data_IF_313331601634
#
_entry.id   IF_313331601634
#
_cell.length_a   1.000
_cell.length_b   1.000
_cell.length_c   1.000
_cell.angle_alpha   90.00
_cell.angle_beta   90.00
_cell.angle_gamma   90.00
#
_symmetry.space_group_name_H-M   'P 1'
#
loop_
_entity.id
_entity.type
_entity.pdbx_description
1 polymer ?
#
# COMPACT_ATOMS: atom_id res chain seq x y z
N UNK A 1 15.71 22.76 23.08
CA UNK A 1 16.61 21.51 22.87
C UNK A 1 16.10 20.12 22.81
N UNK A 2 15.17 19.71 21.76
CA UNK A 2 15.10 18.46 21.94
C UNK A 2 15.71 17.57 21.63
N UNK A 3 16.96 16.61 22.99
CA UNK A 3 17.45 15.45 22.77
C UNK A 3 17.48 14.22 21.62
N UNK A 4 18.21 14.02 20.94
CA UNK A 4 18.10 12.85 19.85
C UNK A 4 17.21 11.75 20.30
N UNK A 5 16.74 11.20 19.42
CA UNK A 5 15.76 9.78 20.20
C UNK A 5 16.90 8.72 19.95
N UNK A 6 17.32 8.22 20.85
CA UNK A 6 17.69 7.26 21.43
C UNK A 6 17.82 6.12 20.67
N UNK A 7 17.96 5.28 19.70
CA UNK A 7 17.58 4.37 19.11
C UNK A 7 18.16 2.90 20.02
N UNK A 8 19.38 3.30 20.77
CA UNK A 8 19.72 1.69 21.57
C UNK A 8 18.89 1.82 22.74
N UNK A 9 17.84 2.75 23.19
CA UNK A 9 16.65 3.06 24.01
C UNK A 9 16.13 1.41 23.92
N UNK A 10 16.09 1.06 25.35
CA UNK A 10 15.13 -0.10 25.41
C UNK A 10 13.59 -0.18 25.53
N UNK A 11 12.99 -0.78 24.39
CA UNK A 11 11.39 -1.16 24.40
C UNK A 11 10.90 -1.87 24.95
N UNK A 12 11.24 -3.17 25.47
CA UNK A 12 10.75 -4.01 25.91
C UNK A 12 11.97 -4.96 26.33
N UNK A 13 11.49 -5.94 27.30
CA UNK A 13 12.69 -6.85 27.43
C UNK A 13 12.15 -8.60 26.83
N UNK A 14 12.54 -9.48 26.69
CA UNK A 14 12.34 -10.65 25.66
C UNK A 14 11.72 -11.29 26.64
N UNK A 15 13.30 -11.48 28.51
CA UNK A 15 12.60 -12.03 29.24
C UNK A 15 11.95 -11.06 30.70
N UNK A 16 11.08 -10.65 30.41
CA UNK A 16 10.71 -9.42 31.52
C UNK A 16 11.31 -9.80 33.22
N UNK A 17 10.57 -11.43 33.16
CA UNK A 17 10.94 -11.82 34.58
C UNK A 17 12.41 -11.66 35.38
N UNK A 18 13.82 -11.87 34.34
CA UNK A 18 14.96 -11.28 34.49
C UNK A 18 15.65 -10.13 34.01
N UNK A 19 14.97 -9.58 33.48
CA UNK A 19 14.91 -8.23 33.14
C UNK A 19 16.53 -8.21 31.88
N UNK A 20 16.17 -9.50 30.86
CA UNK A 20 17.27 -9.91 30.21
C UNK A 20 17.01 -10.16 28.56
N UNK A 21 17.67 -10.05 27.72
CA UNK A 21 17.61 -9.78 25.91
C UNK A 21 16.83 -9.05 26.13
N UNK A 22 17.58 -7.55 26.09
CA UNK A 22 16.87 -6.34 25.50
C UNK A 22 16.50 -6.20 23.85
N UNK A 23 15.50 -6.08 23.60
CA UNK A 23 15.17 -5.51 22.57
C UNK A 23 14.57 -3.94 22.29
N UNK A 24 15.62 -3.10 21.83
CA UNK A 24 15.63 -1.88 21.55
C UNK A 24 14.98 -1.34 20.15
N UNK A 25 14.70 0.23 20.33
CA UNK A 25 13.77 0.66 19.06
C UNK A 25 14.63 0.49 18.14
N UNK A 26 15.75 0.37 18.10
CA UNK A 26 16.83 -0.16 16.57
C UNK A 26 16.10 -1.50 16.31
N UNK A 27 15.88 -2.44 17.16
CA UNK A 27 15.58 -3.77 16.45
C UNK A 27 14.30 -3.75 16.03
N UNK A 28 13.58 -3.15 16.62
CA UNK A 28 11.79 -2.52 16.17
C UNK A 28 11.38 -2.21 14.60
N UNK A 29 12.60 -1.24 14.63
CA UNK A 29 12.49 -0.50 13.64
C UNK A 29 13.75 -1.06 11.89
N UNK A 30 14.33 -2.57 12.46
CA UNK A 30 14.13 -3.32 11.99
C UNK A 30 12.81 -4.64 11.43
N UNK A 31 11.82 -4.31 11.37
CA UNK A 31 10.87 -4.98 11.40
C UNK A 31 10.24 -6.28 12.00
N UNK A 32 9.14 -6.39 12.35
CA UNK A 32 8.91 -8.03 13.40
C UNK A 32 7.58 -8.72 12.15
N UNK A 33 8.00 -9.70 12.47
CA UNK A 33 7.12 -10.86 12.00
C UNK A 33 6.49 -11.71 13.10
N UNK A 34 4.90 -11.73 13.08
CA UNK A 34 4.82 -12.92 14.08
C UNK A 34 3.65 -13.87 13.58
N UNK A 35 4.55 -14.79 13.38
CA UNK A 35 3.64 -15.94 12.85
C UNK A 35 2.96 -17.16 13.97
N UNK A 36 1.58 -17.35 13.29
CA UNK A 36 1.10 -18.87 14.41
C UNK A 36 -0.40 -18.97 14.09
N UNK A 37 -0.81 -20.35 14.21
CA UNK A 37 -2.37 -20.63 14.14
C UNK A 37 -3.51 -19.38 15.23
N UNK A 38 -4.39 -19.38 14.29
CA UNK A 38 -5.94 -18.94 15.23
C UNK A 38 -5.78 -19.58 16.42
N UNK A 39 -6.17 -18.71 17.33
CA UNK A 39 -6.27 -18.80 19.48
C UNK A 39 -4.76 -19.37 19.43
N UNK A 40 -3.61 -19.00 18.74
CA UNK A 40 -2.09 -19.43 19.24
C UNK A 40 -1.31 -18.52 20.08
N UNK A 41 -2.62 -17.03 20.37
CA UNK A 41 -1.56 -16.21 21.36
C UNK A 41 -0.85 -15.00 20.17
N UNK A 42 -0.93 -15.00 19.24
CA UNK A 42 0.13 -14.45 18.18
C UNK A 42 -0.70 -12.61 19.01
N UNK A 43 -1.81 -11.73 18.94
CA UNK A 43 -2.22 -10.92 19.12
C UNK A 43 -2.62 -10.63 20.79
N UNK A 44 -3.16 -11.65 21.46
CA UNK A 44 -3.14 -11.55 22.94
C UNK A 44 -1.89 -11.87 23.84
N UNK A 45 -0.65 -12.56 22.72
CA UNK A 45 0.55 -12.66 23.48
C UNK A 45 1.61 -11.33 23.26
N UNK A 46 2.40 -12.32 22.51
CA UNK A 46 3.77 -11.30 21.81
C UNK A 46 3.24 -9.84 20.76
N UNK A 47 1.99 -9.86 20.61
CA UNK A 47 1.67 -8.55 19.83
C UNK A 47 0.80 -7.58 21.11
N UNK A 48 0.06 -7.96 21.74
CA UNK A 48 0.21 -7.45 22.99
C UNK A 48 0.95 -6.59 23.25
N UNK A 49 2.33 -7.00 24.11
CA UNK A 49 3.64 -6.83 24.68
C UNK A 49 3.87 -5.72 23.52
N UNK A 50 4.40 -5.99 22.39
CA UNK A 50 4.60 -5.01 21.86
C UNK A 50 4.58 -4.06 21.07
N UNK A 51 2.43 -4.20 21.04
CA UNK A 51 1.92 -2.67 20.91
C UNK A 51 2.03 -1.93 22.03
N UNK A 52 1.96 -2.23 23.47
CA UNK A 52 2.15 -1.45 24.89
C UNK A 52 3.50 -0.80 24.90
N UNK A 53 4.85 -1.99 24.27
CA UNK A 53 5.84 -1.56 24.06
C UNK A 53 6.30 -0.13 23.56
N UNK A 54 5.61 0.22 22.30
CA UNK A 54 5.63 0.90 20.89
C UNK A 54 4.60 2.17 21.99
N UNK A 55 3.64 1.52 22.18
CA UNK A 55 2.83 3.10 22.48
C UNK A 55 3.09 3.99 24.04
N UNK A 56 3.55 2.98 24.84
CA UNK A 56 4.37 3.57 26.49
C UNK A 56 5.29 4.15 26.09
N UNK A 57 5.77 4.26 25.10
CA UNK A 57 7.65 4.70 25.43
C UNK A 57 7.58 5.73 25.03
N UNK A 58 8.58 6.55 26.16
CA UNK A 58 9.05 7.96 25.84
C UNK A 58 8.97 8.56 24.82
N UNK A 59 9.64 7.91 23.71
CA UNK A 59 9.64 8.32 22.37
C UNK A 59 8.62 8.71 21.67
N UNK A 60 7.24 8.21 22.41
CA UNK A 60 5.76 8.55 22.15
C UNK A 60 5.23 8.24 20.57
N UNK A 61 5.71 6.86 20.31
CA UNK A 61 5.81 6.32 18.47
C UNK A 61 4.45 7.07 18.39
N UNK A 62 4.02 7.49 17.23
CA UNK A 62 2.86 7.30 16.28
C UNK A 62 2.41 6.27 15.37
N UNK A 63 1.37 6.12 14.54
CA UNK A 63 1.78 5.29 13.97
C UNK A 63 0.20 4.53 13.54
N UNK A 64 -0.09 4.22 12.05
CA UNK A 64 -0.97 3.54 11.30
C UNK A 64 -1.44 2.28 12.10
N UNK A 65 -3.14 2.15 12.04
CA UNK A 65 -3.15 0.56 12.56
C UNK A 65 -4.04 0.30 11.71
N UNK A 66 -3.81 -0.72 10.85
CA UNK A 66 -5.08 -1.19 10.02
C UNK A 66 -5.97 -2.37 10.52
N UNK A 67 -7.29 -2.43 10.72
CA UNK A 67 -7.82 -3.72 11.15
C UNK A 67 -8.53 -4.71 10.29
N UNK A 68 -8.47 -5.63 10.91
CA UNK A 68 -8.87 -6.91 9.82
C UNK A 68 -10.33 -7.63 10.55
N UNK A 69 -10.45 -7.66 11.59
CA UNK A 69 -11.73 -8.08 12.25
C UNK A 69 -12.63 -6.84 13.12
N UNK A 70 -13.92 -7.29 13.26
CA UNK A 70 -14.34 -6.37 14.29
C UNK A 70 -14.15 -5.74 15.53
N UNK A 71 -13.26 -6.91 16.29
CA UNK A 71 -13.09 -6.76 17.52
C UNK A 71 -11.85 -5.51 17.63
N UNK A 72 -11.18 -5.58 16.41
CA UNK A 72 -9.84 -4.94 16.21
C UNK A 72 -9.94 -4.04 16.99
N UNK A 73 -10.97 -3.21 16.51
CA UNK A 73 -10.98 -1.49 17.20
C UNK A 73 -10.60 -1.91 18.66
N UNK A 74 -12.42 -2.08 19.31
CA UNK A 74 -12.09 -2.38 20.67
C UNK A 74 -11.25 -2.64 21.20
N UNK A 75 -10.59 -3.69 21.12
CA UNK A 75 -8.91 -4.30 21.51
C UNK A 75 -8.08 -2.66 21.16
N UNK A 76 -7.81 -2.27 20.24
CA UNK A 76 -6.43 -1.26 20.01
C UNK A 76 -7.35 -0.03 20.88
N UNK A 77 -8.45 0.41 20.91
CA UNK A 77 -8.89 1.56 21.99
C UNK A 77 -8.51 0.99 23.43
N UNK A 78 -8.36 -0.10 24.07
CA UNK A 78 -7.94 -0.74 25.28
C UNK A 78 -6.88 -0.66 25.62
N UNK A 79 -5.90 -0.80 24.65
CA UNK A 79 -4.16 -0.64 24.49
C UNK A 79 -4.10 0.99 24.63
N UNK A 80 -4.41 1.20 23.81
CA UNK A 80 -4.19 3.04 23.76
C UNK A 80 -4.77 3.26 25.43
N UNK A 81 -5.93 3.25 25.57
CA UNK A 81 -6.22 3.40 27.30
C UNK A 81 -5.22 3.65 27.91
N UNK A 82 -5.05 1.92 28.30
CA UNK A 82 -3.83 1.22 29.08
C UNK A 82 -2.11 1.91 28.76
N UNK A 83 -2.48 2.59 27.87
CA UNK A 83 -1.07 3.14 27.68
C UNK A 83 -1.10 5.23 28.08
N UNK A 84 -2.20 5.21 28.36
CA UNK A 84 -2.94 6.57 28.73
C UNK A 84 -2.43 7.84 27.27
N UNK A 85 -2.91 6.87 26.08
CA UNK A 85 -3.02 7.71 25.21
C UNK A 85 -3.64 8.59 24.35
N UNK A 86 -5.21 8.24 24.95
CA UNK A 86 -6.69 7.89 24.11
C UNK A 86 -6.70 9.29 23.86
N UNK A 87 -5.99 10.79 23.85
CA UNK A 87 -6.43 11.79 23.11
C UNK A 87 -5.65 12.21 21.97
N UNK A 88 -4.79 10.87 21.60
CA UNK A 88 -3.52 10.99 20.27
C UNK A 88 -4.36 9.88 18.89
N UNK A 89 -5.58 8.96 19.83
CA UNK A 89 -6.28 8.33 18.70
C UNK A 89 -6.89 8.82 17.98
N UNK A 90 -6.78 8.53 16.45
CA UNK A 90 -7.73 9.45 15.54
C UNK A 90 -8.21 8.02 14.75
N UNK A 91 -9.86 7.80 15.32
CA UNK A 91 -10.19 6.64 14.35
C UNK A 91 -11.07 7.35 12.84
N UNK A 92 -10.77 6.19 12.20
CA UNK A 92 -11.39 6.63 10.89
C UNK A 92 -12.39 5.98 10.39
N UNK A 93 -13.54 6.26 10.30
CA UNK A 93 -14.38 4.89 10.09
C UNK A 93 -15.90 5.57 9.22
N UNK A 94 -16.18 4.55 9.45
CA UNK A 94 -17.97 4.76 8.72
C UNK A 94 -19.43 4.93 9.80
N UNK A 95 -18.77 5.11 10.96
CA UNK A 95 -19.82 5.11 11.87
C UNK A 95 -20.09 6.70 12.25
N UNK A 96 -21.65 7.07 12.07
CA UNK A 96 -21.88 8.16 12.27
C UNK A 96 -21.96 8.73 13.90
N UNK A 97 -22.05 7.79 14.80
CA UNK A 97 -21.12 8.38 15.80
C UNK A 97 -20.56 8.44 16.48
N UNK A 98 -19.06 8.51 15.85
CA UNK A 98 -17.54 8.54 15.49
C UNK A 98 -17.40 10.29 14.80
N UNK A 99 -16.64 11.13 15.30
CA UNK A 99 -16.35 12.18 14.74
C UNK A 99 -15.85 11.69 13.26
N UNK A 100 -16.55 12.71 12.05
CA UNK A 100 -16.44 12.01 11.14
C UNK A 100 -14.82 12.82 10.57
N UNK A 101 -14.39 12.04 9.57
CA UNK A 101 -12.77 12.04 9.30
C UNK A 101 -13.06 11.65 8.01
N UNK A 102 -12.11 12.34 7.14
CA UNK A 102 -11.97 12.43 5.50
C UNK A 102 -10.47 12.89 5.16
N UNK A 103 -9.93 11.88 4.15
CA UNK A 103 -8.63 11.90 3.80
C UNK A 103 -8.45 11.72 2.31
N UNK A 104 -8.65 12.56 1.35
CA UNK A 104 -8.23 12.95 -0.08
C UNK A 104 -6.60 12.10 -0.62
N UNK A 105 -6.86 11.26 -0.58
CA UNK A 105 -5.76 10.37 -1.00
C UNK A 105 -4.76 11.06 -2.22
N UNK A 106 -5.51 11.21 -3.19
CA UNK A 106 -4.81 11.81 -4.31
C UNK A 106 -4.05 13.66 -4.59
N UNK A 107 -4.69 14.42 -2.78
CA UNK A 107 -4.09 15.67 -2.66
C UNK A 107 -3.02 15.34 -1.52
N UNK A 108 -2.77 14.36 -0.74
CA UNK A 108 -2.32 14.02 0.29
C UNK A 108 -0.90 14.56 -0.35
N UNK A 109 -0.02 15.77 0.37
CA UNK A 109 1.21 15.96 0.02
C UNK A 109 2.10 14.47 -0.32
N UNK A 110 2.35 13.99 0.64
CA UNK A 110 3.12 12.79 0.91
C UNK A 110 3.12 12.12 -0.91
N UNK A 111 1.73 12.06 -1.37
CA UNK A 111 1.64 11.24 -2.69
C UNK A 111 2.14 12.11 -3.75
N UNK A 112 2.66 13.64 -3.83
CA UNK A 112 3.01 14.73 -4.11
C UNK A 112 4.81 14.71 -3.88
N UNK A 113 5.09 14.79 -3.33
CA UNK A 113 6.84 14.41 -3.08
C UNK A 113 7.40 13.23 -3.11
N UNK A 114 8.71 13.88 -3.54
CA UNK A 114 9.65 12.62 -3.93
C UNK A 114 10.04 12.95 -5.10
N UNK A 115 11.77 11.81 -5.18
CA UNK A 115 12.38 11.84 -6.77
C UNK A 115 11.88 11.21 -7.92
N UNK A 116 10.94 10.58 -7.72
CA UNK A 116 10.12 9.93 -9.16
C UNK A 116 9.56 10.98 -9.51
N UNK A 117 9.26 12.00 -9.53
CA UNK A 117 7.79 13.06 -9.78
C UNK A 117 6.51 12.74 -9.57
N UNK A 118 6.04 13.72 -9.43
CA UNK A 118 4.33 13.80 -8.98
C UNK A 118 3.32 12.99 -9.42
N UNK A 119 3.62 12.82 -10.79
CA UNK A 119 2.73 12.11 -11.95
C UNK A 119 2.81 10.10 -11.85
N UNK A 120 4.37 10.29 -11.02
CA UNK A 120 4.47 8.99 -11.46
C UNK A 120 4.31 8.29 -10.08
N UNK A 121 3.79 8.97 -9.05
CA UNK A 121 3.66 8.70 -7.43
C UNK A 121 2.21 8.36 -7.89
N UNK A 122 1.49 9.42 -8.11
CA UNK A 122 -0.10 9.10 -8.38
C UNK A 122 -0.50 7.95 -9.15
N UNK A 123 0.21 7.76 -10.20
CA UNK A 123 -0.14 6.63 -11.44
C UNK A 123 0.55 5.10 -10.43
N UNK A 124 1.59 5.15 -9.68
CA UNK A 124 1.57 3.85 -9.05
C UNK A 124 0.66 3.72 -7.93
N UNK A 125 0.47 4.76 -7.61
CA UNK A 125 -0.32 4.75 -6.06
C UNK A 125 -1.98 4.17 -6.96
N UNK A 126 -2.64 4.63 -7.86
CA UNK A 126 -3.83 3.69 -8.38
C UNK A 126 -3.81 2.49 -9.13
N UNK A 127 -2.58 2.36 -9.92
CA UNK A 127 -2.24 0.98 -10.08
C UNK A 127 -2.14 -0.28 -8.56
N UNK A 128 -1.94 0.72 -7.30
CA UNK A 128 -1.60 -0.48 -6.33
C UNK A 128 -2.86 -0.74 -6.09
N UNK A 129 -4.15 0.13 -6.08
CA UNK A 129 -5.44 0.44 -5.55
C UNK A 129 -5.87 -0.86 -6.39
N UNK A 130 -5.97 -0.37 -7.85
CA UNK A 130 -6.36 -1.48 -8.90
C UNK A 130 -6.31 -3.10 -8.49
N UNK A 131 -5.16 -2.89 -8.71
CA UNK A 131 -4.34 -4.18 -8.12
C UNK A 131 -5.00 -4.73 -7.22
N UNK A 132 -5.49 -4.35 -6.09
CA UNK A 132 -5.87 -5.14 -4.87
C UNK A 132 -6.99 -5.10 -4.58
N UNK A 133 -7.92 -4.65 -6.00
CA UNK A 133 -10.13 -4.68 -6.06
C UNK A 133 -9.70 -6.67 -6.92
N UNK A 134 -8.64 -6.56 -7.65
CA UNK A 134 -8.40 -7.69 -8.78
C UNK A 134 -8.06 -8.89 -7.71
N UNK A 135 -7.40 -8.84 -6.49
CA UNK A 135 -6.89 -10.13 -5.80
C UNK A 135 -8.16 -11.23 -5.85
N UNK A 136 -8.09 -12.39 -6.74
CA UNK A 136 -8.93 -13.15 -6.72
C UNK A 136 -9.35 -13.34 -7.89
N UNK A 137 -9.16 -13.15 -8.94
CA UNK A 137 -9.78 -12.95 -10.84
C UNK A 137 -8.02 -13.82 -11.04
N UNK A 138 -8.25 -15.45 -11.21
CA UNK A 138 -7.17 -16.16 -11.59
C UNK A 138 -6.94 -15.75 -13.31
N UNK A 139 -6.52 -14.57 -13.59
CA UNK A 139 -6.57 -14.06 -15.04
C UNK A 139 -5.00 -13.86 -15.35
N UNK A 140 -4.34 -14.44 -16.52
CA UNK A 140 -2.87 -13.28 -16.46
C UNK A 140 -3.51 -12.43 -17.67
N UNK A 141 -3.04 -11.08 -16.57
CA UNK A 141 -2.85 -9.94 -17.22
C UNK A 141 -1.76 -10.44 -18.71
N UNK A 142 -2.12 -9.71 -19.29
CA UNK A 142 -1.30 -9.52 -20.96
C UNK A 142 -0.41 -8.28 -20.11
N UNK A 143 0.60 -8.30 -20.12
CA UNK A 143 1.55 -7.19 -19.82
C UNK A 143 1.69 -5.75 -21.15
N UNK A 144 0.57 -5.78 -21.97
CA UNK A 144 0.30 -4.67 -22.67
C UNK A 144 -0.57 -4.03 -22.16
N UNK A 145 -1.53 -4.59 -21.48
CA UNK A 145 -3.03 -3.63 -20.88
C UNK A 145 -2.65 -2.83 -19.52
N UNK A 146 -1.37 -3.13 -18.80
CA UNK A 146 -1.06 -2.27 -17.94
C UNK A 146 -0.35 -1.00 -18.31
N UNK A 147 0.49 -1.28 -19.46
CA UNK A 147 0.68 -0.42 -20.21
C UNK A 147 0.11 0.67 -20.87
N UNK A 148 -1.03 0.33 -20.95
CA UNK A 148 -1.58 1.26 -21.67
C UNK A 148 -2.53 2.14 -20.51
N UNK A 149 -2.95 1.46 -19.77
CA UNK A 149 -3.48 2.19 -18.40
C UNK A 149 -2.35 3.24 -18.15
N UNK A 150 -1.35 2.43 -17.39
CA UNK A 150 -0.28 3.63 -16.79
C UNK A 150 -0.25 4.75 -17.94
N UNK A 151 -0.43 5.08 -18.84
CA UNK A 151 -0.35 6.28 -20.12
C UNK A 151 -1.41 6.83 -19.68
N UNK A 152 -2.42 6.19 -19.87
CA UNK A 152 -4.20 7.17 -19.63
C UNK A 152 -3.80 7.47 -18.33
N UNK A 153 -3.70 6.89 -17.03
CA UNK A 153 -3.50 7.73 -15.98
C UNK A 153 -2.55 8.86 -15.93
N UNK A 154 -1.28 8.93 -16.64
CA UNK A 154 -0.45 9.66 -16.14
C UNK A 154 -0.38 11.07 -17.46
N UNK A 155 -0.66 10.39 -18.60
CA UNK A 155 -1.47 11.65 -19.56
C UNK A 155 -2.95 12.53 -18.60
N UNK A 156 -3.58 11.88 -18.41
CA UNK A 156 -4.83 12.51 -18.01
C UNK A 156 -4.69 13.18 -16.60
N UNK A 157 -3.78 13.01 -15.93
CA UNK A 157 -2.96 13.68 -14.83
C UNK A 157 -1.98 14.72 -15.04
N UNK A 158 -1.51 14.85 -16.18
CA UNK A 158 -0.65 16.13 -16.67
C UNK A 158 -2.10 16.67 -16.72
N UNK A 159 -2.78 16.41 -18.06
CA UNK A 159 -4.25 17.30 -18.73
C UNK A 159 -4.80 18.30 -16.87
N UNK A 160 -5.29 17.39 -16.25
CA UNK A 160 -5.76 17.65 -14.87
C UNK A 160 -4.85 18.53 -14.29
N UNK A 161 -4.12 18.51 -14.09
CA UNK A 161 -2.92 19.20 -13.26
C UNK A 161 -2.74 20.66 -13.83
N UNK A 162 -3.05 20.43 -15.12
CA UNK A 162 -2.46 21.74 -15.71
C UNK A 162 -4.08 22.69 -15.97
N UNK A 163 -4.47 22.14 -16.26
CA UNK A 163 -6.53 22.57 -16.36
C UNK A 163 -6.90 23.14 -15.15
N UNK A 164 -6.67 22.35 -14.18
CA UNK A 164 -7.05 22.67 -12.62
C UNK A 164 -6.41 23.34 -11.45
N UNK A 165 -5.32 23.11 -11.71
CA UNK A 165 -3.84 22.92 -10.45
C UNK A 165 -4.41 21.50 -9.44
N UNK A 166 -5.68 20.98 -9.08
CA UNK A 166 -5.80 20.15 -8.33
C UNK A 166 -6.12 19.08 -9.22
N UNK A 167 -5.85 17.89 -8.29
CA UNK A 167 -6.53 16.59 -9.33
C UNK A 167 -7.53 15.67 -8.34
N UNK A 168 -8.68 15.65 -9.19
CA UNK A 168 -9.57 14.73 -7.95
C UNK A 168 -10.16 13.53 -8.78
N UNK A 169 -10.58 12.13 -8.41
CA UNK A 169 -10.90 11.24 -8.98
C UNK A 169 -11.80 11.78 -9.50
N UNK A 170 -12.94 12.37 -9.29
CA UNK A 170 -14.01 12.72 -10.36
C UNK A 170 -13.82 13.26 -11.54
N UNK A 171 -12.70 14.54 -11.79
CA UNK A 171 -12.24 15.23 -12.91
C UNK A 171 -11.28 13.43 -13.28
N UNK A 172 -10.87 12.92 -12.76
CA UNK A 172 -10.27 11.82 -13.91
C UNK A 172 -11.07 11.11 -14.32
N UNK A 173 -12.17 10.40 -13.75
CA UNK A 173 -13.26 9.73 -13.93
C UNK A 173 -14.19 10.41 -15.46
N UNK A 174 -14.57 11.55 -15.15
CA UNK A 174 -14.94 12.53 -16.24
C UNK A 174 -14.33 12.78 -17.41
N UNK A 175 -13.10 12.91 -17.48
CA UNK A 175 -12.05 13.35 -18.43
C UNK A 175 -11.93 11.46 -19.58
N UNK A 176 -12.04 10.26 -18.62
CA UNK A 176 -11.99 8.84 -19.48
C UNK A 176 -13.50 8.80 -20.26
N UNK A 177 -13.97 9.16 -19.57
CA UNK A 177 -16.10 9.06 -19.68
C UNK A 177 -15.99 9.73 -21.02
N UNK A 178 -15.42 10.88 -21.07
CA UNK A 178 -15.84 11.73 -22.27
C UNK A 178 -14.76 11.94 -23.06
N UNK A 179 -13.85 11.03 -22.78
CA UNK A 179 -12.75 10.48 -24.08
C UNK A 179 -13.11 10.63 -25.61
N UNK A 180 -12.73 11.23 -26.62
CA UNK A 180 -12.74 10.43 -27.88
C UNK A 180 -12.93 9.36 -28.11
N UNK A 181 -13.31 8.81 -28.89
CA UNK A 181 -13.92 7.21 -29.35
C UNK A 181 -13.78 7.04 -30.85
N UNK A 182 -13.40 8.26 -31.29
CA UNK A 182 -13.55 8.07 -32.78
C UNK A 182 -12.39 9.16 -33.41
N UNK A 183 -11.90 9.48 -34.32
CA UNK A 183 -10.97 10.13 -34.80
C UNK A 183 -11.60 11.47 -35.58
N UNK A 184 -13.24 11.35 -36.06
CA UNK A 184 -14.27 12.28 -36.15
C UNK A 184 -14.24 13.57 -35.44
N UNK A 185 -14.14 12.88 -33.74
CA UNK A 185 -14.76 13.70 -32.81
C UNK A 185 -13.99 14.78 -33.02
N UNK A 186 -12.54 14.36 -33.46
CA UNK A 186 -10.97 15.54 -32.84
C UNK A 186 -11.06 16.23 -33.95
N UNK A 187 -11.69 16.48 -35.12
CA UNK A 187 -11.58 17.26 -36.04
C UNK A 187 -11.52 18.64 -35.80
N UNK A 188 -11.13 19.42 -36.74
CA UNK A 188 -11.59 20.32 -36.29
C UNK A 188 -12.98 21.27 -37.26
N UNK A 189 -13.89 21.24 -35.87
CA UNK A 189 -15.01 21.99 -36.29
C UNK A 189 -15.35 22.72 -37.29
N UNK A 190 -14.38 23.90 -36.77
CA UNK A 190 -14.59 25.57 -37.36
C UNK A 190 -14.43 25.54 -38.25
N UNK A 191 -12.98 24.92 -38.88
CA UNK A 191 -12.78 24.67 -40.42
C UNK A 191 -13.89 24.12 -41.50
N UNK A 192 -13.99 22.88 -41.08
CA UNK A 192 -15.80 22.52 -41.68
C UNK A 192 -16.64 23.33 -41.47
N UNK A 193 -17.59 24.15 -40.48
CA UNK A 193 -18.10 24.76 -40.78
C UNK A 193 -18.03 25.52 -41.45
N UNK A 194 -16.83 26.37 -41.42
CA UNK A 194 -16.49 27.34 -42.38
C UNK A 194 -16.39 27.04 -44.07
N UNK A 195 -16.92 26.23 -44.64
CA UNK A 195 -16.86 25.53 -45.98
C UNK A 195 -18.10 24.57 -45.70
N UNK A 196 -19.23 24.88 -44.80
CA UNK A 196 -20.08 23.31 -44.88
C UNK A 196 -21.00 23.32 -46.39
N UNK A 197 -21.19 24.25 -47.14
CA UNK A 197 -21.98 24.78 -48.55
C UNK A 197 -21.32 23.47 -49.39
N UNK A 198 -19.76 23.04 -49.16
CA UNK A 198 -18.83 22.72 -49.92
C UNK A 198 -18.54 21.25 -49.63
N UNK A 199 -18.86 20.79 -48.47
CA UNK A 199 -19.21 19.18 -48.00
C UNK A 199 -19.53 18.45 -48.37
N UNK A 200 -18.91 16.84 -48.53
CA UNK A 200 -19.83 16.08 -48.56
C UNK A 200 -20.62 15.60 -47.52
N UNK A 201 -20.95 14.47 -47.89
CA UNK A 201 -22.49 14.08 -46.41
C UNK A 201 -21.66 13.52 -45.78
N UNK A 202 -20.54 12.94 -46.08
CA UNK A 202 -19.24 11.95 -44.96
C UNK A 202 -19.01 12.89 -43.99
N UNK A 203 -18.53 14.04 -44.69
CA UNK A 203 -18.14 15.55 -43.82
C UNK A 203 -18.69 16.25 -42.99
N UNK A 204 -20.18 16.39 -43.72
CA UNK A 204 -21.25 16.58 -42.74
C UNK A 204 -21.61 16.05 -41.44
N UNK A 205 -21.61 14.70 -41.42
CA UNK A 205 -21.95 13.79 -40.51
C UNK A 205 -20.17 14.09 -39.35
N UNK A 206 -19.34 14.15 -39.83
CA UNK A 206 -17.88 14.15 -39.54
C UNK A 206 -18.15 15.58 -38.77
N UNK A 207 -18.57 17.23 -39.32
CA UNK A 207 -18.89 18.30 -38.38
C UNK A 207 -19.84 18.41 -37.74
N UNK A 208 -20.81 17.58 -37.81
CA UNK A 208 -21.70 16.74 -36.78
C UNK A 208 -21.10 16.30 -35.33
N UNK A 209 -20.45 15.15 -35.81
CA UNK A 209 -20.04 14.71 -34.45
C UNK A 209 -18.67 15.58 -34.08
N UNK A 210 -17.91 15.97 -34.60
CA UNK A 210 -16.98 16.73 -33.72
C UNK A 210 -17.52 17.92 -33.28
N UNK A 211 -18.29 18.87 -33.80
CA UNK A 211 -19.08 19.99 -32.84
C UNK A 211 -19.84 19.57 -31.66
N UNK A 212 -20.19 18.19 -31.72
CA UNK A 212 -21.17 17.72 -30.61
C UNK A 212 -20.15 17.81 -29.40
N UNK A 213 -18.75 16.67 -29.69
CA UNK A 213 -17.90 16.56 -28.67
C UNK A 213 -17.45 17.69 -28.25
N UNK A 214 -16.77 18.85 -29.13
CA UNK A 214 -15.58 19.56 -28.64
C UNK A 214 -17.28 20.44 -27.72
N UNK A 215 -18.36 20.34 -27.89
CA UNK A 215 -19.56 21.38 -27.25
C UNK A 215 -19.51 20.77 -25.50
N UNK A 216 -19.74 19.38 -25.43
CA UNK A 216 -20.49 18.53 -24.29
C UNK A 216 -18.99 17.76 -23.74
N UNK A 217 -18.43 17.33 -24.59
CA UNK A 217 -16.81 16.62 -23.70
C UNK A 217 -16.20 17.64 -22.53
N UNK A 218 -16.12 16.72 -21.28
CA UNK A 218 -15.26 17.13 -20.37
C UNK A 218 -13.85 16.89 -20.60
N UNK A 219 -13.80 16.41 -21.36
CA UNK A 219 -12.14 16.06 -21.81
C UNK A 219 -11.72 16.58 -22.83
N UNK A 220 -12.33 17.72 -23.55
CA UNK A 220 -12.40 18.76 -24.91
C UNK A 220 -12.38 20.15 -23.61
N UNK A 221 -13.03 20.12 -22.67
CA UNK A 221 -12.90 21.29 -21.58
C UNK A 221 -11.38 21.68 -20.92
N UNK A 222 -11.02 20.12 -20.54
CA UNK A 222 -9.73 19.83 -19.61
C UNK A 222 -8.84 20.37 -20.47
N UNK A 223 -8.84 19.91 -21.43
CA UNK A 223 -7.27 20.06 -23.08
C UNK A 223 -7.04 21.73 -22.92
N UNK A 224 -8.50 22.19 -23.52
CA UNK A 224 -8.63 23.29 -24.04
C UNK A 224 -7.86 24.45 -22.65
N UNK A 225 -8.48 24.15 -21.31
CA UNK A 225 -8.14 24.58 -20.14
C UNK A 225 -6.45 24.92 -19.87
N UNK A 226 -5.81 23.36 -20.15
CA UNK A 226 -4.73 23.12 -19.96
C UNK A 226 -3.75 24.06 -20.85
N UNK A 227 -4.22 23.80 -22.18
CA UNK A 227 -3.14 24.56 -23.41
C UNK A 227 -3.19 26.20 -23.07
N UNK A 228 -4.39 26.88 -22.23
CA UNK A 228 -4.15 28.19 -21.96
C UNK A 228 -3.95 28.89 -20.44
N UNK A 229 -3.68 27.52 -19.88
CA UNK A 229 -2.79 27.70 -18.51
C UNK A 229 -1.39 28.11 -18.77
N UNK A 230 -1.11 29.15 -17.50
CA UNK A 230 0.35 29.52 -17.37
C UNK A 230 1.54 28.40 -17.27
N UNK A 231 2.12 28.28 -17.86
CA UNK A 231 3.39 26.82 -17.29
C UNK A 231 4.70 27.15 -18.01
N UNK A 232 5.36 26.08 -17.12
CA UNK A 232 6.88 26.31 -17.88
C UNK A 232 6.74 25.59 -18.99
N UNK A 233 8.25 25.69 -19.85
CA UNK A 233 8.56 25.21 -21.25
C UNK A 233 8.38 23.79 -21.57
N UNK A 234 8.81 23.12 -20.13
CA UNK A 234 9.03 21.58 -20.00
C UNK A 234 7.60 20.99 -19.60
N UNK A 235 6.71 22.04 -18.99
CA UNK A 235 5.21 21.67 -18.60
C UNK A 235 4.49 21.67 -19.69
N UNK A 236 4.82 22.42 -20.48
CA UNK A 236 4.87 23.01 -21.88
C UNK A 236 4.06 21.56 -22.72
N UNK A 237 5.63 20.99 -23.15
CA UNK A 237 6.07 19.90 -23.61
C UNK A 237 5.10 18.86 -22.96
N UNK A 238 4.83 18.69 -21.68
CA UNK A 238 4.23 17.39 -21.35
C UNK A 238 2.82 17.51 -21.70
N UNK A 239 2.07 18.86 -21.69
CA UNK A 239 0.93 19.17 -21.77
C UNK A 239 0.87 18.64 -23.41
N UNK A 240 1.47 19.30 -24.22
CA UNK A 240 1.52 19.31 -25.88
C UNK A 240 1.34 17.26 -26.23
N UNK A 241 2.06 17.02 -25.12
CA UNK A 241 2.50 15.35 -25.27
C UNK A 241 1.18 14.62 -25.29
N UNK A 242 0.36 14.87 -23.62
CA UNK A 242 -0.88 14.51 -23.36
C UNK A 242 -1.87 15.00 -24.24
N UNK A 243 -1.90 16.28 -24.93
CA UNK A 243 -2.93 16.20 -25.84
C UNK A 243 -3.08 15.66 -27.28
N UNK A 244 -1.35 15.26 -27.52
CA UNK A 244 -1.41 14.68 -28.86
C UNK A 244 -1.61 12.95 -28.31
N UNK A 245 -1.82 12.54 -27.42
CA UNK A 245 -2.19 11.19 -26.63
C UNK A 245 -3.56 11.01 -27.06
N UNK A 246 -4.38 12.02 -26.48
CA UNK A 246 -5.95 11.96 -26.28
C UNK A 246 -6.66 12.54 -27.56
N UNK A 247 -6.35 13.18 -28.19
CA UNK A 247 -6.43 13.79 -29.54
C UNK A 247 -5.95 13.14 -31.11
N UNK A 248 -4.75 12.56 -30.67
CA UNK A 248 -4.18 11.38 -32.17
C UNK A 248 -4.36 9.88 -31.92
N UNK A 249 -3.72 9.42 -30.19
CA UNK A 249 -3.77 8.11 -30.31
C UNK A 249 -4.50 7.18 -29.95
N UNK A 250 -5.40 7.85 -28.78
CA UNK A 250 -6.58 7.68 -27.79
C UNK A 250 -7.70 6.73 -28.82
N UNK A 251 -7.84 7.81 -29.74
CA UNK A 251 -9.04 7.64 -30.48
C UNK A 251 -9.19 6.65 -31.73
N UNK A 252 -7.66 6.57 -32.19
CA UNK A 252 -7.30 5.50 -33.42
C UNK A 252 -7.05 3.70 -32.70
N UNK A 253 -7.20 4.05 -31.14
CA UNK A 253 -6.86 2.42 -31.03
C UNK A 253 -7.99 1.75 -31.27
N UNK A 254 -7.51 0.43 -31.37
CA UNK A 254 -8.75 -0.41 -31.53
C UNK A 254 -9.59 -0.42 -30.19
N UNK A 255 -10.95 -0.40 -30.85
CA UNK A 255 -11.77 -0.50 -29.88
C UNK A 255 -12.52 -1.28 -28.55
N UNK A 256 -12.10 -2.29 -28.64
CA UNK A 256 -11.54 -3.44 -27.13
C UNK A 256 -10.75 -3.02 -26.49
N UNK A 257 -9.71 -2.19 -27.08
CA UNK A 257 -8.37 -1.48 -26.08
C UNK A 257 -9.01 -1.00 -25.69
N UNK A 258 -9.14 0.03 -26.05
CA UNK A 258 -9.71 1.53 -25.69
C UNK A 258 -10.83 1.15 -24.36
N UNK A 259 -11.89 0.12 -24.79
CA UNK A 259 -12.79 -0.44 -24.00
C UNK A 259 -12.86 -0.94 -22.70
N UNK A 260 -11.74 -1.53 -22.57
CA UNK A 260 -10.97 -2.77 -21.73
C UNK A 260 -10.30 -1.77 -20.75
N UNK A 261 -9.33 -0.82 -21.15
CA UNK A 261 -8.30 0.07 -20.38
C UNK A 261 -9.28 1.17 -19.82
N UNK A 262 -10.67 1.31 -20.36
CA UNK A 262 -11.10 2.23 -19.49
C UNK A 262 -11.71 1.98 -18.52
N UNK A 263 -12.83 0.39 -18.79
CA UNK A 263 -13.46 -0.08 -17.90
C UNK A 263 -12.67 -0.49 -16.30
N UNK A 264 -11.11 -1.38 -16.72
CA UNK A 264 -10.31 -1.25 -15.86
C UNK A 264 -10.35 -0.49 -14.78
N UNK A 265 -10.08 1.28 -14.88
CA UNK A 265 -9.92 2.63 -14.33
C UNK A 265 -11.60 2.23 -13.44
N UNK A 266 -12.54 2.62 -14.81
CA UNK A 266 -13.61 3.32 -14.51
C UNK A 266 -14.41 2.19 -13.09
N UNK A 267 -14.58 1.59 -13.15
CA UNK A 267 -14.72 0.00 -12.51
C UNK A 267 -13.93 -0.05 -11.11
N UNK A 268 -12.72 0.42 -11.12
CA UNK A 268 -12.23 0.84 -9.40
C UNK A 268 -12.63 2.35 -9.01
N UNK A 269 -12.50 3.17 -9.89
CA UNK A 269 -12.98 4.35 -9.66
C UNK A 269 -14.33 4.58 -9.27
N UNK A 270 -15.19 3.81 -9.60
CA UNK A 270 -16.51 3.92 -9.08
C UNK A 270 -16.65 3.04 -7.89
N UNK A 271 -15.84 2.47 -7.35
CA UNK A 271 -15.94 2.07 -6.18
C UNK A 271 -15.51 3.36 -4.94
N UNK A 272 -14.74 4.19 -4.93
CA UNK A 272 -14.55 4.99 -4.82
C UNK A 272 -15.45 6.48 -4.96
N UNK A 273 -15.84 6.67 -5.73
CA UNK A 273 -16.55 8.10 -6.30
C UNK A 273 -18.05 7.39 -5.67
N UNK A 274 -18.76 6.08 -5.07
CA UNK A 274 -19.74 5.75 -4.50
C UNK A 274 -20.13 5.94 -2.76
N UNK A 275 -21.15 6.30 -2.34
CA UNK A 275 -21.66 5.67 -0.88
C UNK A 275 -20.76 6.65 -0.27
N UNK A 276 -19.90 5.77 0.89
CA UNK A 276 -19.74 6.67 2.11
C UNK A 276 -18.21 6.59 1.61
N UNK A 277 -17.33 5.76 0.88
CA UNK A 277 -16.23 5.91 0.54
C UNK A 277 -15.54 7.59 -0.27
N UNK A 278 -16.63 7.65 -1.34
CA UNK A 278 -16.44 9.36 -1.98
C UNK A 278 -16.25 9.93 -0.59
N UNK A 279 -17.19 10.31 0.73
CA UNK A 279 -17.16 10.96 1.39
C UNK A 279 -15.66 10.96 2.43
N UNK A 280 -15.40 9.66 2.47
CA UNK A 280 -14.30 9.30 3.46
C UNK A 280 -12.98 9.83 2.40
N UNK A 281 -12.82 8.97 1.49
CA UNK A 281 -11.45 8.84 0.46
C UNK A 281 -11.35 10.38 -0.38
N UNK A 282 -12.18 10.54 -0.99
CA UNK A 282 -12.14 11.39 -2.03
C UNK A 282 -12.68 13.15 -2.07
N UNK A 283 -13.11 13.60 -1.04
CA UNK A 283 -13.48 15.17 -0.62
C UNK A 283 -12.49 15.69 -0.06
N UNK A 284 -12.89 16.12 1.16
CA UNK A 284 -11.98 17.23 1.81
C UNK A 284 -10.76 16.09 2.53
N UNK A 285 -9.89 16.76 3.44
CA UNK A 285 -8.72 16.38 4.52
C UNK A 285 -8.61 16.48 5.64
N UNK A 286 -9.09 15.80 6.64
CA UNK A 286 -9.48 16.26 7.81
C UNK A 286 -8.29 15.38 8.90
N UNK A 287 -8.12 14.56 8.26
CA UNK A 287 -6.74 13.75 8.92
C UNK A 287 -5.66 13.32 8.03
N UNK A 288 -4.73 13.31 7.90
CA UNK A 288 -3.18 13.28 6.88
C UNK A 288 -2.54 12.44 7.83
N UNK A 289 -1.73 11.23 6.90
CA UNK A 289 -0.72 10.57 7.33
C UNK A 289 0.48 11.19 8.39
N UNK A 290 0.76 12.72 7.66
CA UNK A 290 1.55 13.46 8.48
C UNK A 290 1.44 13.58 10.07
N UNK A 291 0.55 13.36 10.09
CA UNK A 291 -0.17 13.74 11.77
C UNK A 291 0.36 12.12 12.59
N UNK A 292 0.99 11.30 12.22
CA UNK A 292 1.58 10.18 13.10
C UNK A 292 2.59 10.80 13.46
N UNK A 293 3.80 11.74 12.65
CA UNK A 293 5.19 12.56 13.22
C UNK A 293 5.05 13.68 14.06
N UNK A 294 3.58 13.56 14.70
CA UNK A 294 2.81 14.59 15.98
C UNK A 294 2.89 13.45 16.66
N UNK A 295 3.00 11.81 16.51
CA UNK A 295 2.59 11.16 17.75
C UNK A 295 1.13 10.64 17.50
N UNK A 296 0.26 11.19 16.61
CA UNK A 296 -0.97 10.55 16.69
C UNK A 296 -1.35 9.12 16.01
N UNK A 297 -2.47 8.21 16.68
CA UNK A 297 -2.77 6.84 16.28
C UNK A 297 -3.70 6.82 15.64
N UNK A 298 -3.27 6.27 14.64
CA UNK A 298 -4.70 6.55 13.17
C UNK A 298 -4.86 4.58 13.32
N UNK A 299 -6.12 5.04 13.76
CA UNK A 299 -6.96 3.66 13.34
C UNK A 299 -7.59 3.43 11.97
N UNK A 300 -7.36 2.74 11.81
CA UNK A 300 -8.58 2.39 9.95
C UNK A 300 -9.79 1.29 10.81
N UNK A 301 -10.86 2.07 11.04
CA UNK A 301 -12.06 0.83 11.44
C UNK A 301 -13.02 0.35 10.47
N UNK A 302 -12.14 0.27 9.97
CA UNK A 302 -13.33 -0.74 8.66
C UNK A 302 -12.23 -1.92 7.97
N UNK A 303 -12.86 -2.68 8.85
CA UNK A 303 -12.26 -4.32 9.26
C UNK A 303 -12.02 -5.13 8.02
N UNK A 304 -11.22 -5.38 7.31
CA UNK A 304 -11.19 -6.07 5.90
C UNK A 304 -12.25 -6.84 5.84
N UNK A 305 -12.03 -8.16 7.23
CA UNK A 305 -13.35 -9.12 6.60
C UNK A 305 -14.51 -8.69 7.00
N UNK A 306 -15.05 -8.02 7.37
CA UNK A 306 -16.05 -6.67 7.89
C UNK A 306 -16.75 -6.35 6.53
N UNK A 307 -15.42 -5.60 5.57
CA UNK A 307 -16.18 -4.32 5.07
C UNK A 307 -15.62 -5.28 3.42
N UNK A 308 -15.09 -6.14 3.39
CA UNK A 308 -14.18 -7.25 2.42
C UNK A 308 -13.78 -5.99 1.59
N UNK A 309 -13.51 -5.78 -0.28
CA UNK A 309 -13.16 -5.19 -0.98
C UNK A 309 -12.66 -3.46 -0.35
N UNK A 310 -14.02 -2.91 -0.09
CA UNK A 310 -14.25 -1.61 0.89
C UNK A 310 -13.28 -1.24 2.06
N UNK A 311 -12.48 -2.58 3.06
CA UNK A 311 -11.58 -2.72 3.83
C UNK A 311 -10.59 -2.67 3.10
N UNK A 312 -10.23 -3.61 2.08
CA UNK A 312 -9.01 -3.80 1.46
C UNK A 312 -8.62 -2.29 0.83
N UNK A 313 -9.53 -1.84 0.08
CA UNK A 313 -9.45 -0.37 -0.28
C UNK A 313 -8.71 0.51 0.58
N UNK A 314 -9.45 1.10 1.56
CA UNK A 314 -9.12 1.76 2.59
C UNK A 314 -7.89 1.53 3.44
N UNK A 315 -7.65 -0.05 4.08
CA UNK A 315 -6.46 0.01 4.44
C UNK A 315 -4.95 0.14 3.43
N UNK A 316 -5.34 0.09 2.54
CA UNK A 316 -4.55 -0.03 0.76
C UNK A 316 -4.31 1.25 0.96
N UNK A 317 -4.86 2.22 0.61
CA UNK A 317 -4.78 3.56 0.65
C UNK A 317 -3.98 4.03 1.79
N UNK A 318 -4.33 4.00 2.63
CA UNK A 318 -3.72 4.67 3.87
C UNK A 318 -2.13 3.91 4.44
N UNK A 319 -2.20 2.46 4.30
CA UNK A 319 -0.87 1.95 4.58
C UNK A 319 0.41 2.60 3.01
N UNK A 320 -0.52 2.85 2.02
CA UNK A 320 0.46 3.16 0.69
C UNK A 320 0.71 4.59 1.19
N UNK A 321 -0.34 5.71 1.35
CA UNK A 321 0.13 6.89 1.69
C UNK A 321 1.27 6.98 3.07
N UNK A 322 0.75 6.46 3.93
CA UNK A 322 1.86 6.04 4.94
C UNK A 322 3.07 6.07 4.72
N UNK A 323 3.34 5.12 3.66
CA UNK A 323 4.49 4.42 3.32
C UNK A 323 5.21 5.75 2.78
N UNK A 324 4.34 6.44 1.55
CA UNK A 324 4.81 7.47 0.99
C UNK A 324 5.51 8.99 2.07
N UNK A 325 4.45 9.25 3.24
CA UNK A 325 4.62 10.02 3.67
C UNK A 325 6.11 9.83 4.67
N UNK A 326 6.24 8.57 5.20
CA UNK A 326 7.59 7.90 5.97
C UNK A 326 8.30 8.68 5.11
N UNK A 327 8.37 8.36 3.49
CA UNK A 327 9.71 8.33 2.41
C UNK A 327 9.73 9.12 2.69
N UNK A 328 9.06 10.66 2.15
CA UNK A 328 9.48 11.70 2.11
C UNK A 328 9.64 12.65 3.47
N UNK A 329 9.74 11.82 4.91
CA UNK A 329 9.51 13.48 5.85
C UNK A 329 11.70 13.28 5.80
N UNK A 330 12.08 14.47 6.54
CA UNK A 330 13.33 14.41 7.04
C UNK A 330 13.89 13.96 8.37
N UNK A 331 14.84 13.31 8.41
CA UNK A 331 14.95 12.07 9.53
C UNK A 331 16.03 12.97 10.30
N UNK A 332 16.53 14.73 10.32
CA UNK A 332 17.59 14.93 11.01
C UNK A 332 17.01 15.40 12.29
N UNK A 333 17.64 15.37 13.48
CA UNK A 333 17.46 15.34 14.67
C UNK A 333 16.00 14.37 15.65
N UNK A 334 15.81 14.73 16.23
CA UNK A 334 14.69 14.15 17.10
C UNK A 334 13.18 13.89 16.13
N UNK A 335 13.68 13.64 14.57
CA UNK A 335 12.69 12.75 14.37
C UNK A 335 11.90 11.31 15.40
N UNK A 336 10.54 11.66 15.41
CA UNK A 336 10.03 10.50 16.29
C UNK A 336 9.48 9.32 15.37
N UNK A 337 10.10 8.04 16.00
CA UNK A 337 9.67 7.05 15.37
C UNK A 337 8.08 6.57 15.30
N UNK A 338 7.43 6.20 14.07
CA UNK A 338 6.79 5.62 14.25
C UNK A 338 6.85 4.18 13.47
N UNK A 339 5.30 4.14 12.94
CA UNK A 339 4.89 2.38 13.14
C UNK A 339 3.88 2.10 12.39
N UNK A 340 3.71 1.39 11.56
CA UNK A 340 3.09 0.41 10.90
C UNK A 340 2.49 -1.02 11.57
N UNK A 341 1.40 -1.05 11.97
CA UNK A 341 0.85 -2.08 12.34
C UNK A 341 -0.56 -2.78 11.89
N UNK A 342 0.03 -3.72 11.25
CA UNK A 342 -1.32 -4.83 10.09
C UNK A 342 -1.20 -6.28 11.44
N UNK A 343 -2.20 -6.29 11.65
CA UNK A 343 -2.85 -7.44 11.99
C UNK A 343 -3.50 -8.67 10.83
N UNK A 344 -3.90 -9.92 10.18
CA UNK A 344 -3.87 -10.39 9.13
C UNK A 344 -2.99 -9.88 8.17
N UNK A 345 -2.26 -9.19 7.78
CA UNK A 345 -1.26 -8.80 7.28
C UNK A 345 -1.23 -9.12 5.55
N UNK A 346 -1.36 -10.23 5.71
CA UNK A 346 -1.75 -10.86 4.02
C UNK A 346 -2.84 -9.98 3.16
N UNK A 347 -3.93 -9.84 4.24
CA UNK A 347 -5.53 -9.42 3.08
C UNK A 347 -4.73 -8.41 3.00
N UNK A 348 -3.89 -6.99 2.80
CA UNK A 348 -3.33 -5.90 2.78
C UNK A 348 -2.36 -5.93 1.84
N UNK A 349 -1.42 -7.34 2.02
CA UNK A 349 -0.24 -6.86 1.49
C UNK A 349 0.14 -6.69 0.39
N UNK A 350 0.87 -5.81 -0.61
CA UNK A 350 1.55 -5.42 -1.80
C UNK A 350 2.87 -5.62 -2.12
N UNK A 351 3.28 -5.39 -3.49
CA UNK A 351 4.74 -5.29 -3.75
C UNK A 351 5.35 -4.44 -3.03
N UNK A 352 4.77 -3.07 -2.81
CA UNK A 352 4.99 -1.80 -2.34
C UNK A 352 5.48 -2.19 -0.77
N UNK A 353 4.95 -3.33 -0.42
CA UNK A 353 5.45 -3.35 1.42
C UNK A 353 6.83 -3.61 1.65
N UNK A 354 7.04 -4.59 0.11
CA UNK A 354 9.05 -5.23 0.11
C UNK A 354 9.35 -4.12 0.65
N UNK A 355 9.28 -3.61 -0.68
CA UNK A 355 10.25 -2.49 -1.01
C UNK A 355 10.13 -1.49 0.29
N UNK A 356 9.23 -0.66 0.35
CA UNK A 356 9.55 0.02 1.63
C UNK A 356 9.94 -0.64 2.96
N UNK A 357 10.00 -1.87 3.22
CA UNK A 357 10.73 -2.37 4.13
C UNK A 357 12.34 -2.55 3.92
N UNK A 358 12.92 -2.52 3.24
CA UNK A 358 14.22 -1.99 2.48
C UNK A 358 14.92 -0.88 3.13
N UNK A 359 14.12 0.30 3.34
CA UNK A 359 14.08 1.50 3.80
C UNK A 359 13.51 1.87 5.24
N UNK A 360 12.79 1.22 5.84
CA UNK A 360 11.90 1.41 6.87
C UNK A 360 12.80 2.07 7.73
N UNK A 361 13.76 0.69 8.08
CA UNK A 361 14.95 1.44 9.57
C UNK A 361 15.63 2.30 9.36
N UNK A 362 16.11 3.19 8.09
CA UNK A 362 16.16 4.28 8.12
C UNK A 362 15.50 5.07 8.25
N UNK A 363 14.42 5.18 8.05
CA UNK A 363 13.50 6.27 8.30
C UNK A 363 12.86 5.98 9.54
N UNK A 364 13.03 5.64 10.60
CA UNK A 364 12.34 4.72 11.61
C UNK A 364 10.87 4.88 11.95
N UNK A 365 10.69 4.27 10.67
CA UNK A 365 9.59 3.11 10.98
C UNK A 365 9.65 1.81 11.13
N UNK A 366 8.74 1.49 12.11
CA UNK A 366 8.48 -0.16 13.00
C UNK A 366 7.50 -0.73 11.95
N UNK A 367 8.04 -1.33 11.23
CA UNK A 367 6.91 -2.69 10.48
C UNK A 367 6.21 -3.64 11.28
N UNK A 368 5.22 -4.23 11.73
CA UNK A 368 4.71 -4.93 12.63
C UNK A 368 3.57 -5.45 12.12
N UNK A 369 3.84 -7.07 11.23
CA UNK A 369 2.80 -7.61 10.31
C UNK A 369 2.70 -9.02 11.09
N UNK A 370 1.49 -9.31 11.58
CA UNK A 370 0.91 -10.46 11.89
C UNK A 370 0.51 -11.58 10.84
N UNK A 371 0.12 -12.73 10.74
CA UNK A 371 -0.46 -13.63 10.17
C UNK A 371 -0.15 -15.44 10.74
N UNK A 372 -1.14 -15.88 9.80
CA UNK A 372 -1.44 -17.18 10.40
C UNK A 372 0.02 -18.07 10.19
N UNK A 373 0.34 -17.98 8.88
CA UNK A 373 1.50 -18.66 8.57
C UNK A 373 2.05 -18.35 6.82
N UNK A 374 3.14 -18.55 6.77
CA UNK A 374 3.56 -18.56 5.27
C UNK A 374 2.88 -18.60 4.20
N UNK A 375 1.90 -20.22 4.36
CA UNK A 375 0.98 -20.13 2.72
C UNK A 375 0.38 -18.72 2.53
N UNK A 376 -0.14 -18.70 3.86
CA UNK A 376 -0.85 -17.25 3.50
C UNK A 376 -0.24 -16.26 2.97
N UNK A 377 0.55 -15.66 2.93
CA UNK A 377 1.53 -14.73 2.01
C UNK A 377 1.46 -15.21 0.60
N UNK A 378 2.29 -16.71 0.15
CA UNK A 378 2.40 -17.62 -0.82
C UNK A 378 0.72 -17.09 -1.31
N UNK A 379 0.22 -17.69 -1.23
CA UNK A 379 -1.39 -17.36 -1.86
C UNK A 379 -1.77 -15.74 -2.63
N UNK A 380 -1.36 -14.89 -1.63
CA UNK A 380 -1.70 -13.61 -2.00
C UNK A 380 -0.70 -12.75 -3.14
N UNK A 381 0.65 -13.28 -2.70
CA UNK A 381 1.80 -13.02 -4.15
C UNK A 381 2.22 -13.91 -4.80
N UNK A 382 1.40 -14.96 -5.25
CA UNK A 382 1.61 -15.80 -6.07
C UNK A 382 1.06 -15.40 -7.47
N UNK A 383 0.03 -14.48 -7.73
CA UNK A 383 -0.58 -14.10 -8.72
C UNK A 383 -0.78 -14.56 -9.68
N UNK A 384 -0.27 -15.05 -10.93
CA UNK A 384 0.04 -16.36 -11.93
C UNK A 384 1.04 -16.54 -12.44
N UNK A 385 2.05 -17.04 -11.29
CA UNK A 385 3.52 -17.55 -11.22
C UNK A 385 4.16 -17.88 -9.73
N UNK A 386 3.19 -19.43 -9.50
CA UNK A 386 3.63 -19.80 -7.98
C UNK A 386 4.77 -19.33 -7.81
N UNK A 387 6.34 -19.75 -8.11
CA UNK A 387 7.48 -19.33 -8.21
C UNK A 387 7.88 -18.52 -7.76
N UNK A 388 7.22 -16.73 -8.33
CA UNK A 388 7.64 -15.85 -8.22
C UNK A 388 6.91 -15.27 -6.74
N UNK A 389 6.13 -16.17 -6.16
CA UNK A 389 5.41 -15.74 -5.14
C UNK A 389 6.85 -16.08 -4.26
N UNK A 390 7.15 -16.97 -4.40
CA UNK A 390 7.85 -17.78 -2.87
C UNK A 390 9.18 -16.33 -3.22
N UNK A 391 9.88 -16.08 -4.06
CA UNK A 391 10.64 -14.94 -4.06
C UNK A 391 10.46 -14.00 -2.93
N UNK A 392 9.21 -13.60 -3.85
CA UNK A 392 8.78 -12.07 -2.96
C UNK A 392 8.80 -12.37 -1.68
N UNK A 393 7.73 -13.30 -0.76
CA UNK A 393 7.65 -13.58 0.58
C UNK A 393 9.04 -13.66 1.38
N UNK A 394 9.68 -14.54 0.45
CA UNK A 394 11.04 -15.05 1.15
C UNK A 394 12.01 -13.97 1.22
N UNK A 395 11.89 -12.96 0.20
CA UNK A 395 12.41 -11.34 -0.10
C UNK A 395 12.04 -10.86 1.77
N UNK A 396 10.35 -10.75 1.57
CA UNK A 396 10.21 -9.73 2.35
C UNK A 396 10.11 -10.18 3.82
N UNK A 397 10.33 -11.57 3.94
CA UNK A 397 10.76 -12.16 5.36
C UNK A 397 11.99 -12.14 5.64
N UNK A 398 12.70 -11.26 4.78
CA UNK A 398 14.46 -11.55 5.00
C UNK A 398 14.97 -10.52 5.57
N UNK A 399 13.25 -9.12 4.81
CA UNK A 399 13.65 -7.34 5.11
C UNK A 399 13.38 -7.62 6.95
N UNK A 400 12.45 -8.64 7.71
CA UNK A 400 12.05 -8.43 8.67
C UNK A 400 13.08 -9.43 9.20
N UNK A 401 13.86 -8.47 10.26
CA UNK A 401 14.69 -8.92 11.12
C UNK A 401 13.92 -10.09 12.35
N UNK A 402 13.20 -9.25 12.63
CA UNK A 402 12.45 -10.08 14.71
C UNK A 402 11.27 -11.05 13.68
N UNK A 403 11.64 -12.29 14.54
CA UNK A 403 10.66 -13.51 13.78
C UNK A 403 9.98 -14.10 14.95
N UNK A 404 8.58 -13.99 15.56
CA UNK A 404 8.00 -14.43 16.53
C UNK A 404 7.29 -15.51 16.10
N UNK A 405 7.51 -16.72 16.40
CA UNK A 405 6.98 -17.99 16.54
C UNK A 405 6.24 -18.27 17.65
N UNK A 406 4.74 -18.80 17.24
CA UNK A 406 4.04 -19.19 18.06
C UNK A 406 3.22 -20.71 17.47
N UNK A 407 2.17 -21.33 18.39
CA UNK A 407 1.81 -22.61 17.65
C UNK A 407 1.51 -22.82 16.46
N UNK A 408 1.81 -23.72 15.41
CA UNK A 408 1.59 -23.26 14.06
C UNK A 408 1.00 -24.95 13.48
N UNK A 409 0.28 -25.03 12.44
CA UNK A 409 -0.25 -26.43 11.88
C UNK A 409 0.54 -25.67 10.50
N UNK A 410 1.11 -25.28 9.62
CA UNK A 410 1.73 -25.49 8.38
C UNK A 410 2.82 -26.19 8.62
N UNK A 411 3.05 -27.06 7.79
CA UNK A 411 4.20 -28.22 7.96
C UNK A 411 5.36 -27.02 7.30
N UNK A 412 4.85 -26.22 5.82
CA UNK A 412 5.93 -25.11 5.55
C UNK A 412 6.72 -23.74 6.56
N UNK A 413 5.63 -23.70 7.01
CA UNK A 413 6.45 -22.56 8.27
C UNK A 413 7.11 -23.16 9.17
N UNK A 414 6.47 -24.16 9.55
CA UNK A 414 7.77 -25.25 10.73
C UNK A 414 8.36 -25.46 10.32
N UNK A 415 8.56 -25.94 9.28
CA UNK A 415 9.98 -26.43 8.83
C UNK A 415 10.87 -24.86 8.22
N UNK A 416 10.33 -23.93 8.09
CA UNK A 416 11.26 -22.61 8.04
C UNK A 416 11.54 -22.16 9.10
N UNK A 417 10.79 -21.69 10.33
CA UNK A 417 10.74 -21.48 11.57
C UNK A 417 12.08 -22.55 12.06
N UNK A 418 12.09 -23.60 11.82
CA UNK A 418 13.25 -24.89 12.08
C UNK A 418 14.57 -24.36 11.37
N UNK A 419 14.45 -24.17 10.34
CA UNK A 419 15.67 -23.88 9.98
C UNK A 419 16.10 -22.15 9.96
N UNK A 420 15.55 -22.00 10.12
CA UNK A 420 15.91 -20.01 10.62
C UNK A 420 16.57 -19.97 12.64
N UNK A 421 15.89 -21.00 13.04
CA UNK A 421 16.01 -20.82 14.48
C UNK A 421 18.01 -21.48 14.50
N UNK A 422 18.19 -22.20 14.21
CA UNK A 422 19.34 -23.18 13.35
C UNK A 422 19.53 -24.50 14.08
N UNK A 423 20.25 -25.01 13.95
CA UNK A 423 20.64 -26.74 14.58
C UNK A 423 21.73 -26.47 15.24
N UNK A 424 21.65 -27.27 16.35
CA UNK A 424 22.85 -27.47 17.41
C UNK A 424 23.85 -28.58 17.09
N UNK A 425 25.01 -28.30 16.77
CA UNK A 425 25.92 -29.62 16.69
C UNK A 425 26.18 -30.34 18.18
N UNK A 426 25.37 -31.61 17.83
CA UNK A 426 25.49 -32.40 19.08
C UNK A 426 26.86 -33.31 18.81
N UNK A 427 27.51 -33.38 20.07
CA UNK A 427 28.45 -34.47 20.26
C UNK A 427 28.09 -36.11 20.75
N UNK A 428 28.28 -36.88 19.80
CA UNK A 428 27.86 -38.53 20.13
C UNK A 428 29.13 -38.61 20.66
N UNK A 429 29.21 -39.45 21.90
CA UNK A 429 30.10 -40.20 22.26
C UNK A 429 29.81 -41.60 21.68
N UNK A 430 30.33 -42.43 20.86
CA UNK A 430 30.08 -44.01 20.71
C UNK A 430 30.83 -44.43 21.72
N UNK A 431 30.48 -45.55 22.68
CA UNK A 431 30.85 -46.11 23.67
C UNK A 431 31.90 -47.59 22.60
N UNK A 432 32.68 -47.21 22.66
CA UNK A 432 33.74 -48.39 22.50
C UNK A 432 33.29 -49.57 22.57
N UNK A 433 32.83 -50.78 21.71
CA UNK A 433 33.26 -52.14 21.48
C UNK A 433 34.39 -52.25 21.17
N UNK A 434 35.14 -53.28 21.96
CA UNK A 434 36.29 -53.98 21.66
C UNK A 434 36.11 -54.52 20.18
N UNK A 435 35.71 -54.01 19.08
CA UNK A 435 36.68 -54.19 17.84
C UNK A 435 36.57 -53.36 16.86
N UNK A 436 37.31 -52.79 16.49
CA UNK A 436 37.86 -51.24 15.54
C UNK A 436 37.60 -51.06 14.30
N UNK A 437 36.07 -50.34 13.74
CA UNK A 437 36.35 -49.87 12.93
C UNK A 437 36.22 -48.38 13.02
N UNK A 438 37.14 -47.21 12.44
CA UNK A 438 36.72 -45.60 13.05
C UNK A 438 35.63 -45.49 11.10
N UNK A 439 34.84 -45.48 11.38
CA UNK A 439 33.65 -44.64 10.68
C UNK A 439 33.44 -43.29 11.09
N UNK A 440 34.05 -42.31 10.26
CA UNK A 440 33.56 -40.68 10.98
C UNK A 440 31.85 -40.13 10.32
N UNK A 441 31.29 -40.64 10.70
CA UNK A 441 29.96 -40.79 10.07
C UNK A 441 29.29 -39.24 10.83
N UNK A 442 29.03 -38.00 9.77
CA UNK A 442 28.28 -36.85 10.46
C UNK A 442 26.88 -37.42 10.14
N UNK A 443 26.28 -36.68 11.15
CA UNK A 443 24.55 -36.70 10.91
C UNK A 443 24.22 -35.65 11.70
N UNK A 444 23.12 -35.06 10.87
CA UNK A 444 21.96 -34.03 11.56
C UNK A 444 21.23 -34.12 12.13
N UNK A 445 21.30 -33.76 13.49
CA UNK A 445 20.42 -33.89 14.24
C UNK A 445 19.08 -32.74 14.81
N UNK A 446 18.22 -32.88 14.73
CA UNK A 446 16.79 -32.03 15.45
C UNK A 446 16.96 -31.55 16.98
N UNK A 447 16.78 -30.61 17.88
CA UNK A 447 16.79 -29.91 18.83
C UNK A 447 15.56 -30.97 19.40
N UNK A 448 16.38 -31.30 20.69
CA UNK A 448 15.50 -31.91 21.77
C UNK A 448 15.46 -30.82 23.15
N UNK A 449 14.41 -29.92 23.27
CA UNK A 449 15.07 -29.50 25.22
C UNK A 449 14.86 -30.44 25.98
N UNK A 450 15.88 -30.87 26.93
CA UNK A 450 16.19 -32.15 28.02
C UNK A 450 15.93 -30.76 29.16
N UNK A 451 14.73 -31.13 29.65
CA UNK A 451 14.44 -30.29 31.16
C UNK A 451 15.21 -31.09 32.16
N UNK A 452 16.50 -30.46 32.46
CA UNK A 452 17.42 -30.88 33.43
C UNK A 452 17.07 -29.94 34.57
N UNK A 453 15.93 -30.95 35.07
CA UNK A 453 15.79 -30.62 36.86
C UNK A 453 17.08 -31.03 37.76
N UNK A 454 18.07 -30.07 38.18
CA UNK A 454 18.85 -31.00 39.55
C UNK A 454 18.90 -30.01 40.57
#
# INVERSE_FOLDING_TARGET
MNTPIDLDSILMYLDPLQQREPFTIRQALEGTAILGGTGSGKTSGSGYHLAMALLSHPARFGGLITTAKLEDRAMWERFIRDAGREDDLVVFSMNAEDKPQSFNFLNDPAVHTGPGGLIFNLVSFLETIIKSLERGQKGGEAPFWKHSLRQLLRLGFILLRAANGIITLSDLHQLVVSAPRDARQVADWQELESRVDSLSSSELETLQISKEWHTNSYCCDVIDRALRSEMTDDERRDVEHAVQFWCKTWPILPNETRESVSMTFLSAADYLLTGSLRTLLTTDTTVSTADTFDGKLILIDLPVLAYQDVGVLAATIWKQAFQLAVQSRDIQGDSRPVFLWSDEAHLTLTEQDNKFQTVARGLRCATVLLTQNLDCFYEVLSGNHPQSAKFAVDSLMGNLSTKIFHANSSATTNKWAAELIGKQYLWQTHSLGENGSYNMDYYEGRLSHSSGDN
#
